data_IF_723287695291
#
_entry.id   IF_723287695291
#
_cell.length_a   1.000
_cell.length_b   1.000
_cell.length_c   1.000
_cell.angle_alpha   90.00
_cell.angle_beta   90.00
_cell.angle_gamma   90.00
#
_symmetry.space_group_name_H-M   'P 1'
#
loop_
_entity.id
_entity.type
_entity.pdbx_description
1 polymer ?
#
# COMPACT_ATOMS: atom_id res chain seq x y z
N UNK A 1 7.23 17.26 -4.62
CA UNK A 1 6.70 17.88 -3.05
C UNK A 1 8.38 17.19 -2.31
N UNK A 2 8.27 17.99 -1.58
CA UNK A 2 9.77 17.38 -0.36
C UNK A 2 9.11 16.71 0.66
N UNK A 3 10.13 15.87 0.64
CA UNK A 3 9.80 14.68 1.79
C UNK A 3 10.99 13.77 1.82
N UNK A 4 10.92 13.19 2.72
CA UNK A 4 11.74 11.89 2.79
C UNK A 4 11.12 10.61 1.94
N UNK A 5 11.85 9.47 1.18
CA UNK A 5 11.14 8.70 0.30
C UNK A 5 11.63 7.39 1.19
N UNK A 6 10.47 6.44 0.85
CA UNK A 6 10.51 5.02 1.86
C UNK A 6 9.61 4.10 0.42
N UNK A 7 10.41 2.75 0.57
CA UNK A 7 10.28 1.91 -0.13
C UNK A 7 9.18 0.63 0.43
N UNK A 8 8.42 -0.22 -0.08
CA UNK A 8 7.46 -0.87 0.40
C UNK A 8 7.30 -2.10 -0.65
N UNK A 9 7.34 -3.62 -0.51
CA UNK A 9 7.80 -4.58 -1.32
C UNK A 9 5.90 -5.34 -1.56
N UNK A 10 4.93 -5.13 -1.82
CA UNK A 10 3.47 -5.53 -1.88
C UNK A 10 3.96 -6.78 -2.64
N UNK A 11 3.05 -8.20 -2.60
CA UNK A 11 3.17 -9.27 -3.96
C UNK A 11 2.29 -8.98 -4.76
N UNK A 12 1.47 -8.06 -4.81
CA UNK A 12 0.80 -7.48 -5.70
C UNK A 12 0.34 -5.66 -5.35
N UNK A 13 0.46 -4.72 -6.42
CA UNK A 13 0.09 -3.43 -6.63
C UNK A 13 -1.73 -3.42 -6.70
N UNK A 14 -1.98 -4.03 -7.42
CA UNK A 14 -3.58 -4.31 -8.01
C UNK A 14 -3.50 -3.42 -9.26
N UNK A 15 -4.46 -1.75 -8.76
CA UNK A 15 -4.32 -0.86 -9.74
C UNK A 15 -4.08 0.01 -9.35
N UNK A 16 -3.05 0.02 -8.35
CA UNK A 16 -2.11 1.56 -8.25
C UNK A 16 -1.21 1.61 -9.36
N UNK A 17 -0.79 3.05 -8.90
CA UNK A 17 -0.18 4.17 -10.21
C UNK A 17 0.19 4.85 -9.41
N UNK A 18 1.81 5.15 -10.32
CA UNK A 18 2.26 6.28 -10.01
C UNK A 18 1.48 7.70 -9.64
N UNK A 19 2.33 8.61 -9.08
CA UNK A 19 1.14 10.01 -8.64
C UNK A 19 -0.33 9.51 -7.56
N UNK A 20 -0.37 8.21 -7.25
CA UNK A 20 -1.54 8.09 -6.34
C UNK A 20 -1.17 8.06 -4.98
N UNK A 21 -2.24 8.93 -4.12
CA UNK A 21 -1.83 9.34 -3.23
C UNK A 21 -1.07 8.19 -2.12
N UNK A 22 -0.56 8.68 -1.24
CA UNK A 22 -0.12 8.62 0.02
C UNK A 22 -1.03 8.60 1.44
N UNK A 23 -1.79 8.30 2.13
CA UNK A 23 -2.72 8.66 2.75
C UNK A 23 -2.12 8.03 4.18
N UNK A 24 -2.49 8.70 5.30
CA UNK A 24 -3.02 8.45 6.88
C UNK A 24 -4.15 8.67 7.11
N UNK A 25 -4.48 7.91 7.48
CA UNK A 25 -5.94 8.01 8.23
C UNK A 25 -7.11 9.11 7.24
N UNK A 26 -6.72 8.62 6.35
CA UNK A 26 -7.93 9.29 5.03
C UNK A 26 -6.95 10.36 4.71
N UNK A 27 -6.20 11.10 5.26
CA UNK A 27 -5.39 12.28 4.72
C UNK A 27 -4.17 12.06 3.98
N UNK A 28 -4.11 13.24 2.98
CA UNK A 28 -2.75 13.07 2.15
C UNK A 28 -1.26 13.60 2.49
N UNK A 29 -0.86 12.53 2.65
CA UNK A 29 0.70 12.95 3.41
C UNK A 29 2.17 12.77 2.52
N UNK A 30 1.43 12.00 1.05
CA UNK A 30 2.41 11.13 0.40
C UNK A 30 1.52 11.48 -1.13
N UNK A 31 2.84 10.83 -1.81
CA UNK A 31 2.49 10.04 -3.27
C UNK A 31 3.65 9.24 -3.64
N UNK A 32 3.08 8.21 -4.34
CA UNK A 32 4.18 6.84 -5.03
C UNK A 32 5.32 7.82 -6.20
N UNK A 33 5.68 7.33 -5.93
CA UNK A 33 7.12 7.97 -7.06
C UNK A 33 7.42 7.12 -8.08
N UNK A 34 7.25 6.19 -7.72
CA UNK A 34 7.54 5.20 -8.97
C UNK A 34 7.05 3.78 -8.42
N UNK A 35 6.82 2.93 -9.29
CA UNK A 35 6.39 1.21 -9.32
C UNK A 35 7.29 0.62 -10.18
N UNK A 36 7.86 -0.58 -9.68
CA UNK A 36 9.32 -1.50 -10.63
C UNK A 36 8.70 -2.90 -10.06
N UNK A 37 9.30 -3.69 -10.75
CA UNK A 37 9.44 -5.40 -10.45
C UNK A 37 10.95 -5.64 -9.73
N UNK A 38 10.92 -6.31 -8.95
CA UNK A 38 12.51 -7.07 -8.51
C UNK A 38 12.28 -7.91 -9.56
N UNK A 39 12.67 -8.27 -10.15
CA UNK A 39 13.55 -9.60 -11.39
C UNK A 39 13.91 -10.83 -10.78
N UNK A 40 14.44 -10.96 -9.31
CA UNK A 40 14.26 -12.09 -8.53
C UNK A 40 13.64 -12.91 -7.71
N UNK A 41 12.85 -11.43 -6.96
CA UNK A 41 11.50 -12.04 -5.75
C UNK A 41 10.41 -11.74 -6.31
N UNK A 42 10.28 -11.27 -7.82
CA UNK A 42 8.83 -10.88 -8.47
C UNK A 42 8.01 -9.93 -7.31
N UNK A 43 8.49 -9.59 -6.26
CA UNK A 43 7.49 -8.39 -5.49
C UNK A 43 7.95 -7.38 -6.26
N UNK A 44 6.93 -6.40 -5.95
CA UNK A 44 6.52 -5.10 -6.80
C UNK A 44 7.63 -4.42 -5.45
N UNK A 45 8.22 -3.09 -6.26
CA UNK A 45 8.81 -2.43 -5.28
C UNK A 45 8.39 -0.98 -5.79
N UNK A 46 7.73 -0.36 -4.33
CA UNK A 46 6.77 0.97 -4.33
C UNK A 46 7.65 1.99 -3.79
N UNK A 47 8.00 2.96 -4.82
CA UNK A 47 8.93 3.74 -4.24
C UNK A 47 8.12 5.30 -3.47
N UNK A 48 7.91 5.65 -2.71
CA UNK A 48 6.96 6.78 -2.01
C UNK A 48 7.94 7.87 -1.73
N UNK A 49 7.33 9.08 -1.66
CA UNK A 49 7.52 10.04 -0.65
C UNK A 49 6.59 11.05 0.21
N UNK A 50 7.05 11.03 1.22
CA UNK A 50 6.12 11.17 2.61
C UNK A 50 7.00 12.42 3.31
N UNK A 51 5.59 13.40 3.29
CA UNK A 51 5.83 14.82 4.08
C UNK A 51 6.97 14.69 5.29
N UNK A 52 8.02 15.44 5.20
CA UNK A 52 8.80 15.39 6.37
C UNK A 52 8.22 15.54 7.80
N UNK A 53 6.83 16.71 8.13
CA UNK A 53 6.10 16.65 9.38
C UNK A 53 5.52 15.12 9.57
N UNK A 54 5.18 14.33 9.16
CA UNK A 54 5.01 13.04 9.47
C UNK A 54 6.32 12.05 9.68
N UNK A 55 6.05 11.97 11.18
CA UNK A 55 7.23 10.54 11.24
C UNK A 55 6.21 9.42 11.48
N UNK A 56 6.58 8.19 10.72
CA UNK A 56 5.96 7.12 10.59
C UNK A 56 7.19 6.31 11.48
N UNK A 57 6.33 5.24 12.27
CA UNK A 57 7.10 4.39 13.25
C UNK A 57 7.70 3.36 12.01
N UNK A 58 8.68 2.54 12.31
CA UNK A 58 8.84 0.78 11.78
C UNK A 58 7.70 0.18 12.12
N UNK A 59 7.25 -0.40 12.73
CA UNK A 59 5.88 -1.00 12.72
C UNK A 59 4.52 -0.43 11.77
N UNK A 60 4.95 0.20 10.57
CA UNK A 60 3.42 1.18 9.90
C UNK A 60 3.75 0.10 8.94
N UNK A 61 2.03 -0.39 9.08
CA UNK A 61 1.64 -1.07 7.80
C UNK A 61 1.27 -0.34 6.74
N UNK A 62 1.83 -1.16 5.41
CA UNK A 62 1.46 -0.64 4.06
C UNK A 62 0.02 -1.06 3.27
N UNK A 63 -0.74 -0.54 3.04
CA UNK A 63 -1.91 -1.46 2.80
C UNK A 63 -2.63 -0.64 1.46
N UNK A 64 -2.78 -1.27 0.29
CA UNK A 64 -3.32 -0.88 -0.94
C UNK A 64 -4.55 -0.58 -1.02
N UNK A 65 -5.40 0.19 -0.37
CA UNK A 65 -6.89 0.69 -0.41
C UNK A 65 -7.20 1.04 -1.94
N UNK A 66 -8.40 0.96 -2.31
CA UNK A 66 -9.68 1.93 -2.86
C UNK A 66 -10.23 3.00 -2.61
N UNK A 67 -10.21 3.88 -3.22
CA UNK A 67 -10.79 5.08 -2.95
C UNK A 67 -12.17 4.60 -2.78
N UNK A 68 -13.21 3.86 -3.63
CA UNK A 68 -14.61 3.08 -3.53
C UNK A 68 -14.95 2.58 -4.81
N UNK A 69 -15.88 2.25 -4.85
CA UNK A 69 -16.46 1.79 -6.32
C UNK A 69 -15.61 1.57 -7.68
N UNK A 70 -15.62 3.34 -7.61
CA UNK A 70 -15.01 3.99 -8.94
C UNK A 70 -13.94 4.89 -8.75
N UNK A 71 -13.54 5.06 -7.55
CA UNK A 71 -12.02 5.82 -7.91
C UNK A 71 -10.81 4.95 -8.29
N UNK A 72 -9.50 5.88 -8.34
CA UNK A 72 -8.25 4.72 -8.11
C UNK A 72 -8.00 3.95 -6.65
N UNK A 73 -7.10 3.37 -6.93
CA UNK A 73 -6.32 2.65 -5.33
C UNK A 73 -5.53 4.26 -4.97
N UNK A 74 -5.21 3.84 -4.23
CA UNK A 74 -4.49 4.86 -3.07
C UNK A 74 -3.43 4.12 -1.86
N UNK A 75 -2.12 4.32 -1.48
CA UNK A 75 -1.43 3.65 -0.75
C UNK A 75 -1.89 4.52 0.89
N UNK A 76 -2.60 3.61 1.99
CA UNK A 76 -2.75 3.91 3.04
C UNK A 76 -1.57 3.43 3.75
N UNK A 77 -1.23 4.18 4.91
CA UNK A 77 -0.28 3.81 5.54
C UNK A 77 -1.06 3.87 7.01
N UNK A 78 -0.70 3.19 8.18
CA UNK A 78 -1.50 2.95 9.39
C UNK A 78 -0.39 2.41 9.81
N UNK A 79 -0.12 3.42 10.77
CA UNK A 79 1.32 3.54 11.86
C UNK A 79 0.96 2.96 12.99
N UNK A 80 2.15 2.03 13.74
CA UNK A 80 2.10 1.08 14.54
C UNK A 80 2.54 2.06 15.83
N UNK A 81 2.87 1.15 16.76
CA UNK A 81 3.87 1.65 18.48
C UNK A 81 5.04 1.90 18.51
N UNK A 82 5.13 1.61 17.90
CA UNK A 82 6.84 1.13 17.49
C UNK A 82 7.45 2.42 17.90
N UNK A 83 8.61 2.66 18.89
CA UNK A 83 9.24 3.84 19.69
C UNK A 83 10.51 4.48 18.06
N UNK A 84 11.27 2.86 17.29
CA UNK A 84 11.95 3.41 16.18
C UNK A 84 11.00 3.55 15.24
N UNK A 85 11.74 5.30 14.17
CA UNK A 85 10.73 5.84 13.69
C UNK A 85 12.26 5.22 12.31
N UNK A 86 10.89 5.29 11.30
CA UNK A 86 11.38 5.12 9.74
C UNK A 86 12.48 6.36 8.79
N UNK A 87 13.56 6.09 9.15
CA UNK A 87 14.74 7.06 8.64
C UNK A 87 14.55 7.35 6.35
N UNK A 88 15.05 8.47 5.96
CA UNK A 88 14.87 8.72 4.62
C UNK A 88 15.54 7.53 3.85
N UNK A 89 15.15 6.56 2.74
CA UNK A 89 15.64 5.50 2.31
C UNK A 89 15.29 4.24 2.90
N UNK A 90 14.68 3.92 3.79
CA UNK A 90 14.23 2.50 4.96
C UNK A 90 13.06 2.16 3.94
N UNK A 91 12.97 0.89 4.13
CA UNK A 91 11.89 0.07 3.63
C UNK A 91 11.22 -0.31 4.59
N UNK A 92 9.59 -0.05 4.46
CA UNK A 92 8.42 -0.48 4.91
C UNK A 92 8.42 -2.42 4.79
N UNK A 93 8.31 -3.06 6.37
CA UNK A 93 8.45 -4.49 5.85
C UNK A 93 7.23 -4.63 6.09
N UNK A 94 6.17 -3.97 6.49
CA UNK A 94 4.67 -4.55 6.53
C UNK A 94 3.87 -4.52 5.32
N UNK A 95 3.37 -4.76 4.79
CA UNK A 95 2.43 -4.75 3.53
C UNK A 95 1.34 -5.89 3.40
N UNK A 96 0.06 -4.75 3.12
CA UNK A 96 -0.98 -6.19 2.60
C UNK A 96 -1.06 -5.35 1.36
N UNK A 97 -1.30 -6.72 0.48
CA UNK A 97 -1.69 -6.64 -0.83
C UNK A 97 -3.46 -6.11 -1.37
N UNK A 98 -2.87 -5.66 -2.40
CA UNK A 98 -4.63 -5.03 -2.77
C UNK A 98 -5.65 -5.94 -2.86
N UNK A 99 -6.97 -6.07 -2.17
CA UNK A 99 -7.73 -6.84 -2.41
C UNK A 99 -8.44 -6.83 -3.30
N UNK A 100 -8.16 -8.19 -4.41
CA UNK A 100 -9.29 -8.61 -5.49
C UNK A 100 -10.76 -8.37 -5.20
N UNK A 101 -11.48 -7.31 -5.33
CA UNK A 101 -12.60 -7.66 -5.14
C UNK A 101 -13.76 -8.63 -6.17
N UNK A 102 -13.60 -8.35 -7.58
CA UNK A 102 -14.08 -9.23 -8.39
C UNK A 102 -13.87 -10.88 -8.12
N UNK A 103 -12.48 -10.95 -7.67
CA UNK A 103 -11.97 -12.54 -7.47
C UNK A 103 -12.88 -13.20 -6.22
N UNK A 104 -13.13 -11.85 -5.31
CA UNK A 104 -14.24 -12.25 -4.05
C UNK A 104 -15.78 -12.26 -4.65
N UNK A 105 -16.38 -11.18 -5.47
CA UNK A 105 -17.29 -11.44 -5.99
C UNK A 105 -18.06 -13.25 -6.59
N UNK A 106 -16.72 -13.56 -7.28
CA UNK A 106 -16.48 -14.30 -8.17
C UNK A 106 -16.84 -15.79 -7.16
N UNK A 107 -16.03 -15.92 -6.15
CA UNK A 107 -15.99 -16.93 -4.74
C UNK A 107 -17.06 -16.85 -4.47
N UNK A 108 -17.93 -15.74 -4.32
CA UNK A 108 -19.42 -15.42 -3.60
C UNK A 108 -20.39 -15.99 -4.69
N UNK A 109 -20.76 -16.13 -5.49
CA UNK A 109 -21.61 -16.12 -6.46
C UNK A 109 -21.56 -17.63 -7.08
N UNK A 110 -19.84 -18.37 -7.08
CA UNK A 110 -19.97 -19.71 -7.75
C UNK A 110 -19.78 -20.44 -6.35
N UNK A 111 -20.18 -20.12 -5.30
CA UNK A 111 -19.82 -20.97 -3.74
C UNK A 111 -21.01 -21.84 -3.95
N UNK A 112 -20.61 -23.33 -4.50
CA UNK A 112 -21.38 -24.21 -4.31
C UNK A 112 -22.38 -24.26 -3.38
N UNK A 113 -24.17 -23.78 -3.11
CA UNK A 113 -24.38 -24.07 -2.28
C UNK A 113 -24.23 -25.35 -1.54
N UNK A 114 -23.67 -26.15 -0.08
CA UNK A 114 -23.36 -27.19 0.39
C UNK A 114 -25.05 -27.60 0.63
N UNK A 115 -25.42 -28.36 0.08
CA UNK A 115 -26.47 -29.11 0.53
C UNK A 115 -26.58 -30.53 1.14
N UNK A 116 -26.58 -29.93 2.71
CA UNK A 116 -27.17 -31.03 3.56
C UNK A 116 -26.53 -32.52 4.06
#
# INVERSE_FOLDING_TARGET
MTGYTVTAKPSSVGGLSEEADVKVSGIKVGSVLQLDIDPETYLAEVAMVIDEKIKLPQSTMTVISAEGLFGGEYMHLDPGGEEVMVGPGDNLTYTQDAANIIGLISQMVYSPKENN
#
